data_IF_009113929632
#
_entry.id   IF_009113929632
#
_cell.length_a   1.000
_cell.length_b   1.000
_cell.length_c   1.000
_cell.angle_alpha   90.00
_cell.angle_beta   90.00
_cell.angle_gamma   90.00
#
_symmetry.space_group_name_H-M   'P 1'
#
loop_
_entity.id
_entity.type
_entity.pdbx_description
1 polymer ?
#
# COMPACT_ATOMS: atom_id res chain seq x y z
N UNK A 1 -23.50 -40.90 29.61
CA UNK A 1 -22.70 -40.39 28.94
C UNK A 1 -21.70 -40.86 27.68
N UNK A 2 -21.34 -42.00 27.64
CA UNK A 2 -20.30 -42.27 26.86
C UNK A 2 -20.61 -42.22 25.06
N UNK A 3 -21.54 -42.06 25.09
CA UNK A 3 -22.38 -41.92 23.25
C UNK A 3 -21.42 -40.49 22.82
N UNK A 4 -22.21 -39.44 24.01
CA UNK A 4 -21.77 -37.69 23.93
C UNK A 4 -20.24 -37.69 23.75
N UNK A 5 -19.36 -37.96 24.61
CA UNK A 5 -17.96 -38.04 24.28
C UNK A 5 -18.05 -38.44 23.18
N UNK A 6 -18.17 -39.87 22.69
CA UNK A 6 -17.56 -40.28 20.98
C UNK A 6 -18.69 -39.48 20.11
N UNK A 7 -19.10 -38.81 20.25
CA UNK A 7 -19.85 -38.15 19.29
C UNK A 7 -19.30 -36.42 19.49
N UNK A 8 -18.15 -35.74 20.67
CA UNK A 8 -18.17 -35.07 20.84
C UNK A 8 -16.04 -34.85 20.06
N UNK A 9 -15.72 -35.81 20.37
CA UNK A 9 -14.76 -36.69 19.83
C UNK A 9 -14.70 -36.77 18.15
N UNK A 10 -15.46 -37.31 18.05
CA UNK A 10 -15.55 -37.53 16.49
C UNK A 10 -16.29 -36.27 15.53
N UNK A 11 -16.56 -35.14 16.39
CA UNK A 11 -16.26 -33.84 15.39
C UNK A 11 -15.10 -33.12 15.56
N UNK A 12 -14.44 -32.82 16.76
CA UNK A 12 -12.98 -32.24 17.04
C UNK A 12 -12.03 -33.20 15.68
N UNK A 13 -12.41 -34.28 15.61
CA UNK A 13 -11.33 -34.67 14.21
C UNK A 13 -11.95 -34.21 12.61
N UNK A 14 -12.94 -34.43 12.69
CA UNK A 14 -13.76 -33.24 11.24
C UNK A 14 -13.36 -32.21 11.26
N UNK A 15 -13.06 -31.67 12.11
CA UNK A 15 -12.65 -29.74 12.27
C UNK A 15 -11.22 -29.82 11.57
N UNK A 16 -10.56 -30.52 12.07
CA UNK A 16 -9.04 -31.11 12.20
C UNK A 16 -8.49 -31.19 10.63
N UNK A 17 -9.33 -32.43 10.39
CA UNK A 17 -9.37 -33.10 9.03
C UNK A 17 -8.86 -31.78 7.53
N UNK A 18 -10.26 -30.90 7.84
CA UNK A 18 -10.74 -30.03 7.08
C UNK A 18 -9.68 -28.25 6.99
N UNK A 19 -9.18 -28.74 8.61
CA UNK A 19 -7.91 -27.50 8.55
C UNK A 19 -6.79 -27.96 7.45
N UNK A 20 -6.22 -28.85 7.67
CA UNK A 20 -5.29 -29.59 6.86
C UNK A 20 -5.42 -29.62 5.34
N UNK A 21 -6.75 -30.02 4.51
CA UNK A 21 -7.31 -29.70 3.55
C UNK A 21 -7.07 -28.15 2.85
N UNK A 22 -7.30 -27.60 3.82
CA UNK A 22 -7.69 -26.39 3.52
C UNK A 22 -5.71 -25.23 4.07
N UNK A 23 -4.73 -26.01 4.19
CA UNK A 23 -3.65 -25.05 4.15
C UNK A 23 -3.37 -24.80 2.51
N UNK A 24 -3.42 -23.63 2.46
CA UNK A 24 -3.08 -22.80 0.99
C UNK A 24 -1.79 -22.39 1.26
N UNK A 25 -0.87 -23.01 0.47
CA UNK A 25 0.81 -22.60 0.49
C UNK A 25 0.95 -21.13 0.24
N UNK A 26 1.42 -20.56 1.60
CA UNK A 26 1.34 -18.87 1.13
C UNK A 26 2.35 -18.71 -0.27
N UNK A 27 2.32 -17.72 -1.00
CA UNK A 27 2.94 -17.60 -2.04
C UNK A 27 4.50 -17.14 -1.12
N UNK A 28 5.66 -17.62 -2.10
CA UNK A 28 6.80 -16.87 -1.89
C UNK A 28 7.00 -15.31 -1.57
N UNK A 29 7.16 -14.39 -0.71
CA UNK A 29 6.87 -13.38 -0.11
C UNK A 29 8.07 -13.11 0.00
N UNK A 30 8.78 -11.69 -0.74
CA UNK A 30 10.01 -11.15 -0.19
C UNK A 30 9.51 -9.86 0.10
N UNK A 31 10.63 -9.80 1.42
CA UNK A 31 10.22 -8.18 2.37
C UNK A 31 11.53 -7.64 2.27
N UNK A 32 11.90 -6.45 1.83
CA UNK A 32 13.46 -5.74 2.10
C UNK A 32 13.13 -5.49 3.65
N UNK A 33 14.02 -5.35 4.24
CA UNK A 33 14.41 -4.89 5.38
C UNK A 33 14.29 -3.51 5.90
N UNK A 34 14.22 -2.78 4.60
CA UNK A 34 14.25 -1.48 4.53
C UNK A 34 12.54 -0.69 3.73
N UNK A 35 12.03 -1.89 3.41
CA UNK A 35 10.64 -1.50 3.16
C UNK A 35 10.16 -1.38 1.67
N UNK A 36 9.47 -1.53 1.39
CA UNK A 36 8.88 -1.68 -0.06
C UNK A 36 9.24 -0.35 -0.79
N UNK A 37 9.53 0.49 -0.12
CA UNK A 37 9.60 1.84 -0.69
C UNK A 37 10.93 2.76 0.06
N UNK A 38 12.41 2.17 -0.47
CA UNK A 38 13.70 2.38 0.56
C UNK A 38 13.61 3.95 0.29
N UNK A 39 13.59 4.67 -0.96
CA UNK A 39 14.16 5.83 -0.95
C UNK A 39 12.81 6.86 -1.75
N UNK A 40 13.26 8.12 -2.08
CA UNK A 40 12.56 9.69 -2.61
C UNK A 40 11.98 8.99 -4.00
N UNK A 41 13.14 8.13 -5.04
CA UNK A 41 12.61 7.97 -6.09
C UNK A 41 11.63 6.94 -6.41
N UNK A 42 11.66 5.56 -5.52
CA UNK A 42 10.99 5.25 -5.32
C UNK A 42 9.24 5.98 -5.05
N UNK A 43 9.14 6.38 -4.14
CA UNK A 43 8.02 6.77 -3.53
C UNK A 43 7.44 8.08 -4.54
N UNK A 44 8.46 9.01 -5.55
CA UNK A 44 7.69 9.59 -6.56
C UNK A 44 7.56 8.49 -7.54
N UNK A 45 8.03 7.73 -7.87
CA UNK A 45 7.42 6.97 -9.15
C UNK A 45 6.21 6.26 -8.85
N UNK A 46 5.79 5.18 -7.67
CA UNK A 46 4.71 5.62 -7.42
C UNK A 46 3.60 5.86 -7.03
N UNK A 47 4.04 7.30 -6.82
CA UNK A 47 2.66 8.63 -6.74
C UNK A 47 2.29 8.71 -8.02
N UNK A 48 3.29 8.92 -9.37
CA UNK A 48 2.91 9.42 -10.56
C UNK A 48 1.98 8.41 -10.76
N UNK A 49 2.54 7.14 -10.99
CA UNK A 49 1.73 5.92 -11.19
C UNK A 49 0.27 5.86 -10.94
N UNK A 50 0.00 6.14 -9.52
CA UNK A 50 -1.29 6.65 -8.93
C UNK A 50 -2.19 7.66 -9.49
N UNK A 51 -1.16 8.59 -9.67
CA UNK A 51 -1.59 10.37 -9.76
C UNK A 51 -2.43 10.09 -11.62
N UNK A 52 -1.80 9.18 -12.50
CA UNK A 52 -1.39 9.56 -13.97
C UNK A 52 -3.04 9.09 -14.35
N UNK A 53 -3.52 7.93 -13.74
CA UNK A 53 -4.91 7.48 -13.86
C UNK A 53 -5.91 8.42 -13.02
N UNK A 54 -5.42 9.37 -12.04
CA UNK A 54 -6.96 9.76 -11.51
C UNK A 54 -6.67 11.33 -12.08
N UNK A 55 -5.87 12.09 -12.34
CA UNK A 55 -5.25 13.39 -12.72
C UNK A 55 -5.54 13.72 -14.32
N UNK A 56 -4.61 12.85 -14.85
CA UNK A 56 -4.20 12.57 -16.43
C UNK A 56 -2.97 13.30 -16.17
N UNK A 57 -2.13 12.24 -17.47
CA UNK A 57 -0.84 12.08 -17.32
C UNK A 57 0.04 13.53 -17.84
N UNK A 58 -0.79 14.28 -18.71
CA UNK A 58 -0.42 15.53 -19.15
C UNK A 58 -0.20 16.66 -18.02
N UNK A 59 -1.42 16.23 -17.14
CA UNK A 59 -1.57 17.22 -16.21
C UNK A 59 -0.48 17.01 -14.78
N UNK A 60 -0.05 15.62 -14.48
CA UNK A 60 1.11 15.16 -13.70
C UNK A 60 2.22 15.50 -13.91
N UNK A 61 2.72 15.26 -15.57
CA UNK A 61 3.72 15.82 -15.91
C UNK A 61 4.09 17.01 -16.12
N UNK A 62 3.10 18.17 -16.04
CA UNK A 62 3.56 19.49 -15.07
C UNK A 62 3.54 20.18 -14.34
N UNK A 63 3.39 18.85 -13.50
CA UNK A 63 4.10 19.39 -12.18
C UNK A 63 5.04 19.26 -12.06
N UNK A 64 6.38 18.60 -12.91
CA UNK A 64 7.22 18.20 -12.11
C UNK A 64 8.02 19.94 -12.19
N UNK A 65 9.24 19.69 -11.14
CA UNK A 65 10.02 18.50 -10.43
C UNK A 65 9.17 18.27 -9.18
N UNK A 66 8.83 17.06 -8.93
CA UNK A 66 8.04 16.36 -8.10
C UNK A 66 9.25 16.35 -6.72
N UNK A 67 8.68 16.42 -5.62
CA UNK A 67 9.60 15.98 -4.09
C UNK A 67 8.80 15.38 -3.01
N UNK A 68 10.08 14.44 -2.60
CA UNK A 68 9.36 13.57 -2.00
C UNK A 68 10.27 13.60 -0.13
N UNK A 69 9.16 13.80 0.88
CA UNK A 69 10.14 13.54 1.94
C UNK A 69 9.70 12.76 2.84
N UNK A 70 10.43 12.06 3.91
CA UNK A 70 9.97 11.10 4.25
C UNK A 70 9.94 11.26 6.09
N UNK A 71 9.06 11.09 7.11
CA UNK A 71 9.03 11.46 8.18
C UNK A 71 7.95 9.96 8.64
N UNK A 72 8.30 9.70 10.12
CA UNK A 72 7.35 9.31 10.83
C UNK A 72 7.18 7.28 9.95
N UNK A 73 8.26 7.12 9.09
CA UNK A 73 7.85 5.89 8.58
C UNK A 73 6.18 6.46 6.87
N UNK A 74 5.90 7.42 6.71
CA UNK A 74 5.34 8.11 5.17
C UNK A 74 6.03 9.15 4.71
N UNK A 75 6.06 8.77 3.15
CA UNK A 75 6.53 8.91 2.22
C UNK A 75 5.61 10.30 1.71
N UNK A 76 5.68 11.52 1.64
CA UNK A 76 4.83 12.81 1.58
C UNK A 76 5.49 13.12 0.22
N UNK A 77 4.62 12.96 -1.05
CA UNK A 77 5.42 13.48 -2.56
C UNK A 77 4.38 14.74 -2.83
N UNK A 78 4.82 15.67 -3.65
CA UNK A 78 4.00 16.70 -3.94
C UNK A 78 4.61 17.28 -4.96
N UNK A 79 4.08 17.44 -6.21
CA UNK A 79 3.79 18.33 -7.12
C UNK A 79 4.78 20.22 -6.89
N UNK A 80 5.18 20.49 -7.98
CA UNK A 80 5.82 21.87 -8.00
C UNK A 80 4.85 22.82 -8.55
N UNK A 81 4.81 23.91 -7.94
CA UNK A 81 3.48 24.79 -8.51
C UNK A 81 4.38 26.28 -8.58
N UNK A 82 4.61 26.67 -9.67
CA UNK A 82 5.53 27.94 -10.00
C UNK A 82 4.99 29.10 -8.85
N UNK A 83 5.64 30.20 -8.43
CA UNK A 83 5.28 31.35 -7.70
C UNK A 83 4.41 32.53 -8.92
N UNK A 84 3.27 32.61 -7.90
CA UNK A 84 2.04 33.51 -8.78
C UNK A 84 0.82 32.82 -9.49
N UNK A 85 1.19 31.66 -9.80
CA UNK A 85 0.12 30.34 -10.35
C UNK A 85 -0.95 30.37 -9.27
N UNK A 86 -2.01 30.08 -9.77
CA UNK A 86 -3.43 29.94 -8.63
C UNK A 86 -3.65 28.72 -8.89
N UNK A 87 -3.94 27.62 -8.12
CA UNK A 87 -4.35 26.30 -8.04
C UNK A 87 -3.46 25.46 -6.77
N UNK A 88 -3.41 24.45 -6.79
CA UNK A 88 -3.06 23.37 -6.42
C UNK A 88 -1.68 22.17 -6.58
N UNK A 89 -1.13 21.31 -6.28
CA UNK A 89 -0.66 20.17 -6.79
C UNK A 89 -1.03 19.11 -6.05
N UNK A 90 -0.62 17.81 -7.18
CA UNK A 90 -1.12 16.45 -6.25
C UNK A 90 -0.49 16.67 -5.03
N UNK A 91 -0.76 15.58 -4.53
CA UNK A 91 0.16 15.41 -3.12
C UNK A 91 -0.67 13.41 -2.63
N UNK A 92 0.74 13.14 -2.29
CA UNK A 92 0.43 11.83 -2.00
C UNK A 92 1.19 11.40 -0.71
N UNK A 93 0.23 10.78 0.18
CA UNK A 93 1.26 10.10 2.08
C UNK A 93 1.31 8.46 1.59
N UNK A 94 2.17 7.80 1.18
CA UNK A 94 2.86 6.49 0.86
C UNK A 94 3.28 5.75 2.20
N UNK A 95 2.90 4.66 2.82
CA UNK A 95 3.77 3.66 3.59
C UNK A 95 5.22 3.24 2.99
N UNK A 96 6.19 3.75 3.65
CA UNK A 96 7.84 3.57 3.55
C UNK A 96 8.07 1.94 3.66
N UNK A 97 6.84 1.13 4.23
CA UNK A 97 6.67 -0.24 4.55
C UNK A 97 6.64 -0.89 3.79
N UNK A 98 5.19 -0.66 3.66
CA UNK A 98 4.83 -1.68 2.15
C UNK A 98 3.76 -0.98 1.12
N UNK A 99 4.14 0.00 0.69
CA UNK A 99 3.48 0.98 -0.76
C UNK A 99 2.18 1.39 -0.20
N UNK A 100 1.54 1.27 0.69
CA UNK A 100 0.01 1.48 0.76
C UNK A 100 -0.28 3.27 0.82
N UNK A 101 -1.12 3.32 0.07
CA UNK A 101 -1.66 4.80 -0.08
C UNK A 101 -2.60 5.05 0.72
N UNK A 102 -1.41 6.10 1.89
CA UNK A 102 -2.27 6.65 2.72
C UNK A 102 -3.56 7.72 2.68
N UNK A 103 -3.24 8.38 1.67
CA UNK A 103 -3.45 9.56 1.25
C UNK A 103 -3.37 10.20 -0.20
N UNK A 104 -4.35 10.59 -1.03
CA UNK A 104 -4.24 11.00 -2.25
C UNK A 104 -4.82 12.48 -2.28
N UNK A 105 -4.46 13.81 -2.78
CA UNK A 105 -5.27 14.92 -2.82
C UNK A 105 -4.42 15.87 -3.65
N UNK A 106 -5.69 16.46 -4.56
CA UNK A 106 -5.22 18.00 -5.30
C UNK A 106 -5.77 19.03 -5.07
N UNK A 107 -4.63 20.12 -4.52
CA UNK A 107 -4.87 21.41 -3.73
C UNK A 107 -4.09 22.04 -3.38
N UNK A 108 -4.26 23.17 -2.65
CA UNK A 108 -3.60 24.14 -1.37
C UNK A 108 -4.73 24.30 -1.13
#
# INVERSE_FOLDING_TARGET
>A
MLYLRKFMLMTLFVVWAASALAQRSEPHNYKPEVGYVPDAATAIRIAVAVWGPIYGEKIIAAEAPFRAVLKDNVWTVEGFLPKGHVGGVAIAEISKKDATILRISHGK
#
